data_IF_111818398522
#
_entry.id   IF_111818398522
#
_cell.length_a   1.000
_cell.length_b   1.000
_cell.length_c   1.000
_cell.angle_alpha   90.00
_cell.angle_beta   90.00
_cell.angle_gamma   90.00
#
_symmetry.space_group_name_H-M   'P 1'
#
loop_
_entity.id
_entity.type
_entity.pdbx_description
1 polymer ?
#
# COMPACT_ATOMS: atom_id res chain seq x y z
N UNK A 1 15.43 8.55 3.59
CA UNK A 1 13.86 8.40 3.38
C UNK A 1 13.71 7.14 2.14
N UNK A 2 15.02 7.08 1.50
CA UNK A 2 14.27 6.37 0.36
C UNK A 2 14.33 4.51 1.23
N UNK A 3 15.39 4.67 1.89
CA UNK A 3 15.43 2.80 2.69
C UNK A 3 14.43 2.60 3.68
N UNK A 4 14.17 3.56 4.28
CA UNK A 4 13.09 3.87 5.08
C UNK A 4 11.33 3.34 4.79
N UNK A 5 11.19 4.22 3.27
CA UNK A 5 9.90 3.65 3.32
C UNK A 5 9.71 2.35 2.21
N UNK A 6 11.00 1.86 1.59
CA UNK A 6 11.15 0.38 1.25
C UNK A 6 10.80 -0.77 2.03
N UNK A 7 11.71 -0.88 3.27
CA UNK A 7 11.29 -1.25 4.43
C UNK A 7 10.13 -1.42 5.34
N UNK A 8 9.59 -0.02 5.34
CA UNK A 8 7.98 -0.12 6.50
C UNK A 8 7.17 -0.28 5.19
N UNK A 9 7.24 0.06 3.80
CA UNK A 9 6.09 0.23 2.66
C UNK A 9 6.15 -1.69 2.30
N UNK A 10 6.94 -1.96 3.03
CA UNK A 10 6.93 -3.82 2.39
C UNK A 10 6.32 -4.44 3.71
N UNK A 11 6.94 -4.11 4.66
CA UNK A 11 6.05 -4.54 5.78
C UNK A 11 4.43 -4.35 5.89
N UNK A 12 4.28 -3.03 5.66
CA UNK A 12 2.62 -2.26 5.15
C UNK A 12 1.92 -3.21 4.39
N UNK A 13 2.20 -3.57 2.97
CA UNK A 13 1.91 -3.97 1.85
C UNK A 13 2.10 -5.96 2.47
N UNK A 14 2.51 -6.27 3.09
CA UNK A 14 2.35 -7.80 3.00
C UNK A 14 1.50 -7.93 4.47
N UNK A 15 1.29 -7.21 5.07
CA UNK A 15 0.35 -6.78 6.43
C UNK A 15 -1.08 -6.82 5.87
N UNK A 16 -1.13 -5.59 4.84
CA UNK A 16 -2.30 -5.58 3.99
C UNK A 16 -2.90 -7.18 2.98
N UNK A 17 -2.05 -7.57 2.80
CA UNK A 17 -2.22 -9.07 1.91
C UNK A 17 -2.70 -9.84 2.88
N UNK A 18 -1.81 -10.20 4.12
CA UNK A 18 -2.31 -10.88 5.16
C UNK A 18 -3.30 -10.68 5.88
N UNK A 19 -4.18 -9.12 5.51
CA UNK A 19 -5.55 -9.18 6.51
C UNK A 19 -6.40 -9.63 5.08
N UNK A 20 -6.25 -9.32 4.13
CA UNK A 20 -6.87 -10.05 3.12
C UNK A 20 -7.53 -11.47 2.88
N UNK A 21 -6.27 -12.01 3.54
CA UNK A 21 -6.25 -13.73 3.79
C UNK A 21 -7.21 -14.37 4.61
N UNK A 22 -6.73 -13.44 6.00
CA UNK A 22 -7.21 -14.34 7.31
C UNK A 22 -8.14 -13.70 7.92
N UNK A 23 -8.30 -12.39 7.66
CA UNK A 23 -8.97 -11.38 9.01
C UNK A 23 -10.80 -11.32 7.86
N UNK A 24 -11.53 -11.53 8.53
CA UNK A 24 -12.93 -11.38 8.44
C UNK A 24 -13.53 -10.41 9.11
N UNK A 25 -13.91 -9.50 8.33
CA UNK A 25 -14.54 -8.57 8.44
C UNK A 25 -14.28 -7.05 8.43
N UNK A 26 -14.98 -6.00 7.79
CA UNK A 26 -14.44 -4.70 7.14
C UNK A 26 -14.13 -3.84 8.12
N UNK A 27 -14.33 -4.09 9.54
CA UNK A 27 -13.79 -3.28 10.65
C UNK A 27 -12.34 -3.17 10.85
N UNK A 28 -12.03 -4.90 10.75
CA UNK A 28 -10.28 -4.96 11.10
C UNK A 28 -9.65 -4.35 9.91
N UNK A 29 -10.17 -4.60 8.79
CA UNK A 29 -8.92 -4.14 7.87
C UNK A 29 -9.31 -2.54 7.56
N UNK A 30 -10.11 -1.90 7.90
CA UNK A 30 -9.54 -0.75 7.69
C UNK A 30 -8.67 -0.21 9.10
N UNK A 31 -8.78 -0.98 10.22
CA UNK A 31 -7.01 -0.52 10.76
C UNK A 31 -6.27 -0.89 10.24
N UNK A 32 -6.21 -2.15 9.29
CA UNK A 32 -4.88 -2.34 9.15
C UNK A 32 -4.72 -1.32 7.74
N UNK A 33 -5.19 -0.70 7.30
CA UNK A 33 -5.52 0.05 5.71
C UNK A 33 -5.07 1.23 6.25
N UNK A 34 -5.54 2.27 7.24
CA UNK A 34 -5.54 3.50 7.83
C UNK A 34 -4.72 3.87 8.65
N UNK A 35 -4.19 3.00 9.57
CA UNK A 35 -2.94 2.85 10.48
C UNK A 35 -1.71 3.14 10.13
N UNK A 36 -1.21 2.60 9.12
CA UNK A 36 0.17 2.87 9.04
C UNK A 36 0.61 4.35 8.50
N UNK A 37 -0.49 5.01 7.54
CA UNK A 37 -0.32 6.22 6.72
C UNK A 37 -0.43 7.29 8.45
N UNK A 38 -1.51 6.92 8.67
CA UNK A 38 -1.00 7.51 10.26
C UNK A 38 0.09 8.00 10.98
N UNK A 39 0.74 6.48 10.97
CA UNK A 39 1.92 6.42 12.17
C UNK A 39 2.88 6.74 11.36
N UNK A 40 3.49 6.77 10.26
CA UNK A 40 4.70 7.32 9.36
C UNK A 40 4.65 8.69 9.20
N UNK A 41 3.23 9.54 9.16
CA UNK A 41 3.00 11.09 9.27
C UNK A 41 3.79 11.62 10.35
N UNK A 42 3.08 11.13 11.51
CA UNK A 42 3.27 11.38 12.87
C UNK A 42 4.61 11.20 13.22
N UNK A 43 5.22 10.49 12.86
CA UNK A 43 6.66 9.91 13.35
C UNK A 43 7.75 10.50 12.71
N UNK A 44 6.85 11.34 11.13
CA UNK A 44 8.31 11.47 10.07
C UNK A 44 9.57 10.47 9.22
N UNK A 45 9.03 9.93 10.38
CA UNK A 45 10.49 8.41 10.26
C UNK A 45 10.55 8.65 8.58
N UNK A 46 9.45 7.97 8.04
CA UNK A 46 9.42 7.83 6.02
C UNK A 46 9.56 8.86 5.35
N UNK A 47 8.95 9.84 5.93
CA UNK A 47 8.63 11.32 4.58
C UNK A 47 9.60 12.25 5.20
N UNK A 48 10.12 12.47 6.67
CA UNK A 48 11.04 13.89 7.13
C UNK A 48 10.04 14.92 6.62
N UNK A 49 10.85 15.75 6.06
CA UNK A 49 10.23 17.03 5.33
C UNK A 49 8.95 16.98 5.00
N UNK A 50 8.88 16.00 4.27
CA UNK A 50 7.43 16.10 3.22
C UNK A 50 6.34 14.97 3.87
N UNK A 51 6.33 15.20 5.31
CA UNK A 51 5.37 14.31 6.18
C UNK A 51 4.24 14.90 6.02
N UNK A 52 4.38 16.70 6.21
CA UNK A 52 3.50 17.67 6.52
C UNK A 52 2.11 17.80 4.92
N UNK A 53 3.49 17.24 3.95
CA UNK A 53 2.52 16.98 2.58
C UNK A 53 1.50 15.98 2.32
N UNK A 54 2.29 15.07 3.22
CA UNK A 54 1.20 13.95 3.11
C UNK A 54 0.22 13.79 3.30
N UNK A 55 -0.06 14.64 4.08
CA UNK A 55 -1.69 14.45 4.87
C UNK A 55 -2.58 14.29 3.65
N UNK A 56 -2.19 15.31 2.65
CA UNK A 56 -3.02 15.23 1.01
C UNK A 56 -3.16 13.83 0.32
N UNK A 57 -1.99 13.24 0.93
CA UNK A 57 -2.25 11.94 -0.26
C UNK A 57 -3.02 10.76 0.61
N UNK A 58 -2.79 10.95 2.29
CA UNK A 58 -3.62 10.15 3.19
C UNK A 58 -5.00 9.15 2.62
N UNK A 59 -6.19 10.02 2.05
CA UNK A 59 -7.04 9.80 1.18
C UNK A 59 -6.49 8.52 -0.11
N UNK A 60 -5.99 8.96 -0.84
CA UNK A 60 -5.54 8.12 -1.89
C UNK A 60 -4.65 6.89 -1.52
N UNK A 61 -3.89 7.06 -0.40
CA UNK A 61 -3.30 6.18 0.25
C UNK A 61 -4.18 4.49 0.52
N UNK A 62 -5.19 5.11 1.45
CA UNK A 62 -6.29 4.56 2.17
C UNK A 62 -7.06 3.60 1.23
N UNK A 63 -7.42 4.34 0.21
CA UNK A 63 -8.29 4.02 -0.93
C UNK A 63 -7.56 3.13 -1.88
N UNK A 64 -6.10 3.50 -2.13
CA UNK A 64 -5.08 2.23 -2.65
C UNK A 64 -4.92 1.13 -1.86
N UNK A 65 -5.05 1.22 -0.92
CA UNK A 65 -4.47 -0.07 0.42
C UNK A 65 -6.01 -0.93 0.37
N UNK A 66 -6.81 0.25 0.84
CA UNK A 66 -8.16 -0.74 0.43
C UNK A 66 -8.41 -1.65 -1.01
N UNK A 67 -8.15 -0.74 -1.83
CA UNK A 67 -8.38 -1.92 -3.23
C UNK A 67 -7.57 -2.98 -3.69
N UNK A 68 -6.41 -2.98 -2.86
CA UNK A 68 -5.36 -4.27 -2.91
C UNK A 68 -5.82 -4.99 -1.68
N UNK A 69 -6.44 -5.14 -0.79
CA UNK A 69 -7.16 -6.15 -0.43
C UNK A 69 -8.80 -6.32 -0.51
N UNK A 70 -9.04 -5.38 -1.31
CA UNK A 70 -10.48 -5.45 -2.18
C UNK A 70 -10.39 -7.18 -3.00
N UNK A 71 -9.06 -6.25 -4.13
CA UNK A 71 -8.81 -7.07 -5.16
C UNK A 71 -7.94 -8.87 -4.69
N UNK A 72 -7.88 -9.09 -3.40
CA UNK A 72 -6.79 -10.16 -3.13
C UNK A 72 -8.36 -10.80 -2.18
N UNK A 73 -9.21 -10.41 -1.86
CA UNK A 73 -10.38 -10.90 -1.31
C UNK A 73 -11.35 -11.53 -2.54
N UNK A 74 -11.83 -10.45 -3.38
CA UNK A 74 -12.53 -10.55 -4.20
C UNK A 74 -11.78 -11.80 -5.24
N UNK A 75 -10.50 -11.89 -6.38
CA UNK A 75 -10.22 -12.51 -7.19
C UNK A 75 -9.70 -13.68 -6.26
N UNK A 76 -8.93 -14.10 -5.02
CA UNK A 76 -8.26 -15.01 -4.42
C UNK A 76 -9.46 -15.97 -3.86
N UNK A 77 -9.96 -15.47 -2.77
CA UNK A 77 -11.39 -15.87 -2.13
C UNK A 77 -12.96 -15.84 -2.77
N UNK A 78 -13.39 -14.80 -3.63
CA UNK A 78 -14.40 -15.17 -4.25
C UNK A 78 -14.63 -15.76 -5.13
N UNK A 79 -13.20 -15.26 -6.56
CA UNK A 79 -13.10 -15.89 -7.88
C UNK A 79 -12.34 -17.51 -7.92
N UNK A 80 -11.74 -18.20 -6.82
CA UNK A 80 -10.90 -18.65 -6.63
C UNK A 80 -9.59 -19.04 -7.83
N UNK A 81 -9.52 -17.62 -8.23
CA UNK A 81 -7.92 -17.17 -8.87
C UNK A 81 -6.70 -17.59 -8.02
N UNK A 82 -5.68 -17.25 -8.70
CA UNK A 82 -4.20 -17.76 -8.32
C UNK A 82 -4.15 -16.18 -7.43
N UNK A 83 -3.05 -16.84 -6.07
CA UNK A 83 -2.46 -15.46 -5.51
C UNK A 83 -1.90 -14.37 -6.40
N UNK A 84 -1.23 -14.96 -7.35
CA UNK A 84 -0.54 -14.09 -7.84
C UNK A 84 -1.17 -12.77 -8.89
N UNK A 85 -2.13 -13.72 -9.59
CA UNK A 85 -3.02 -13.14 -10.43
C UNK A 85 -3.18 -12.14 -9.72
N UNK A 86 -4.27 -12.01 -8.52
CA UNK A 86 -4.75 -11.41 -7.54
C UNK A 86 -3.80 -10.34 -7.02
N UNK A 87 -2.55 -10.56 -6.72
CA UNK A 87 -1.46 -9.79 -6.69
C UNK A 87 -0.99 -8.31 -7.53
N UNK A 88 -0.97 -9.16 -8.78
CA UNK A 88 -0.81 -7.84 -9.90
C UNK A 88 -1.79 -7.28 -10.14
N UNK A 89 -3.44 -7.54 -10.41
CA UNK A 89 -4.46 -7.08 -10.42
C UNK A 89 -4.69 -6.07 -9.37
N UNK A 90 -4.04 -6.41 -7.75
CA UNK A 90 -4.28 -5.58 -6.50
C UNK A 90 -3.35 -4.18 -6.63
N UNK A 91 -2.06 -4.72 -6.88
CA UNK A 91 -0.51 -3.85 -7.04
C UNK A 91 -1.31 -3.23 -7.95
N UNK A 92 -1.40 -3.35 -9.41
CA UNK A 92 -1.54 -2.55 -10.38
C UNK A 92 -3.05 -0.98 -10.01
N UNK A 93 -3.96 -2.15 -9.66
CA UNK A 93 -5.28 -0.83 -9.10
C UNK A 93 -4.40 0.13 -8.10
N UNK A 94 -3.78 -0.47 -7.29
CA UNK A 94 -3.57 0.49 -6.02
C UNK A 94 -2.48 1.32 -6.53
N UNK A 95 -1.57 1.17 -7.84
CA UNK A 95 -0.76 2.29 -7.77
C UNK A 95 -1.08 3.32 -8.62
N UNK A 96 -2.56 2.77 -9.72
CA UNK A 96 -3.22 3.78 -10.26
C UNK A 96 -3.78 4.21 -9.53
N UNK A 97 -4.81 4.01 -8.42
CA UNK A 97 -4.89 4.98 -7.59
C UNK A 97 -4.63 5.62 -6.73
N UNK A 98 -3.09 5.62 -6.27
CA UNK A 98 -2.09 6.24 -5.51
C UNK A 98 -1.91 7.99 -6.47
N UNK A 99 -1.17 6.80 -7.62
CA UNK A 99 -0.55 8.06 -8.53
C UNK A 99 -0.95 8.87 -9.30
N UNK A 100 -2.58 8.52 -9.31
CA UNK A 100 -3.57 8.99 -10.13
C UNK A 100 -4.02 10.31 -9.22
N UNK A 101 -4.15 10.31 -7.52
CA UNK A 101 -4.43 10.44 -6.47
C UNK A 101 -3.05 11.95 -6.49
N UNK A 102 -1.75 11.34 -6.85
CA UNK A 102 -0.88 12.38 -6.24
C UNK A 102 -1.18 13.57 -7.96
N UNK A 103 -1.08 12.75 -8.60
CA UNK A 103 -1.28 13.97 -10.53
C UNK A 103 -2.50 14.50 -10.11
N UNK A 104 -3.04 14.44 -9.29
CA UNK A 104 -4.56 15.37 -9.42
C UNK A 104 -4.23 16.87 -8.06
N UNK A 105 -3.55 16.08 -6.88
CA UNK A 105 -3.18 17.19 -5.98
C UNK A 105 -1.85 17.54 -6.48
N UNK A 106 -0.58 17.38 -7.64
CA UNK A 106 0.08 18.34 -8.15
C UNK A 106 -0.41 19.20 -9.23
N UNK A 107 -1.72 18.96 -9.75
CA UNK A 107 -1.94 19.79 -10.95
C UNK A 107 -2.60 21.07 -10.31
N UNK A 108 -3.09 20.38 -8.87
CA UNK A 108 -3.59 21.87 -8.21
C UNK A 108 -2.33 22.45 -7.00
N UNK A 109 -1.41 22.12 -7.53
CA UNK A 109 0.01 22.77 -6.76
C UNK A 109 0.08 23.02 -5.45
N UNK A 110 -0.56 21.34 -5.12
CA UNK A 110 -0.32 21.36 -2.96
C UNK A 110 0.75 21.09 -3.13
N UNK A 111 1.96 20.70 -3.84
CA UNK A 111 3.11 20.34 -3.41
C UNK A 111 4.17 21.03 -3.93
N UNK A 112 5.51 21.90 -3.25
CA UNK A 112 6.29 22.21 -3.64
C UNK A 112 7.22 21.77 -4.90
N UNK A 113 7.45 22.60 -5.42
CA UNK A 113 8.41 22.43 -6.76
C UNK A 113 9.59 20.98 -6.09
N UNK A 114 10.18 21.55 -5.08
CA UNK A 114 11.58 20.51 -4.98
C UNK A 114 11.34 19.29 -4.06
N UNK A 115 9.73 19.22 -3.69
CA UNK A 115 9.45 17.76 -3.19
C UNK A 115 8.81 16.94 -4.36
N UNK A 116 8.28 17.42 -5.51
CA UNK A 116 7.27 17.13 -6.88
C UNK A 116 8.14 15.83 -6.99
N UNK A 117 9.47 15.53 -7.25
CA UNK A 117 10.02 14.48 -7.89
C UNK A 117 10.02 13.61 -6.74
N UNK A 118 10.52 14.21 -5.65
CA UNK A 118 11.05 12.93 -4.34
C UNK A 118 9.08 12.05 -4.16
N UNK A 119 8.33 13.09 -4.31
CA UNK A 119 7.15 12.22 -3.66
C UNK A 119 6.50 11.66 -5.01
N UNK A 120 6.62 11.94 -5.85
CA UNK A 120 6.30 11.36 -7.47
C UNK A 120 6.60 9.99 -7.49
N UNK A 121 8.26 9.97 -7.41
CA UNK A 121 9.14 8.25 -7.04
C UNK A 121 8.02 8.00 -6.14
N UNK A 122 8.03 8.29 -5.37
CA UNK A 122 7.61 7.41 -3.79
C UNK A 122 6.22 7.02 -4.08
N UNK A 123 5.08 7.55 -5.05
CA UNK A 123 3.83 7.06 -4.69
C UNK A 123 3.36 6.51 -6.48
N UNK A 124 4.85 6.26 -7.06
CA UNK A 124 4.74 5.34 -8.33
C UNK A 124 5.64 4.22 -7.92
N UNK A 125 6.79 4.63 -8.28
CA UNK A 125 7.71 3.74 -8.48
C UNK A 125 8.14 2.62 -6.93
N UNK A 126 8.14 3.27 -5.94
CA UNK A 126 8.06 3.16 -4.77
C UNK A 126 6.99 1.69 -3.97
N UNK A 127 5.94 2.44 -4.44
CA UNK A 127 4.57 1.62 -4.60
C UNK A 127 4.52 0.26 -5.15
N UNK A 128 4.89 0.40 -5.98
CA UNK A 128 5.47 -1.15 -7.32
C UNK A 128 6.07 -1.98 -6.55
N UNK A 129 7.60 -1.35 -6.04
CA UNK A 129 8.34 -2.36 -5.72
C UNK A 129 8.26 -2.74 -4.23
N UNK A 130 7.45 -1.98 -3.08
CA UNK A 130 7.19 -2.33 -1.53
C UNK A 130 5.94 -3.28 -1.95
N UNK A 131 4.68 -2.84 -2.61
CA UNK A 131 4.33 -3.53 -2.88
C UNK A 131 4.18 -5.24 -3.32
N UNK A 132 5.07 -5.47 -4.53
CA UNK A 132 6.14 -6.50 -5.08
C UNK A 132 6.68 -7.49 -3.66
N UNK A 133 7.29 -6.87 -3.07
CA UNK A 133 8.12 -7.25 -1.92
C UNK A 133 7.40 -7.78 -1.10
N UNK A 134 6.07 -7.21 -0.59
CA UNK A 134 5.14 -7.71 0.16
C UNK A 134 4.56 -8.49 -0.08
N UNK A 135 4.05 -8.90 -1.51
CA UNK A 135 3.72 -9.89 -2.24
C UNK A 135 4.29 -11.27 -2.12
N UNK A 136 5.75 -11.03 -2.11
CA UNK A 136 6.27 -12.34 -1.95
C UNK A 136 6.27 -12.74 -0.59
N UNK A 137 6.79 -12.06 0.01
CA UNK A 137 6.54 -12.15 1.88
C UNK A 137 5.43 -12.35 2.55
N UNK A 138 4.09 -12.15 1.70
CA UNK A 138 3.05 -12.57 2.21
C UNK A 138 3.08 -14.21 1.28
N UNK A 139 3.53 -13.88 0.22
CA UNK A 139 3.13 -15.45 -0.06
C UNK A 139 3.92 -16.57 0.60
N UNK A 140 5.24 -16.49 1.22
CA UNK A 140 6.39 -17.54 1.55
C UNK A 140 5.02 -17.53 3.22
N UNK A 141 5.03 -16.41 4.07
CA UNK A 141 3.87 -16.22 5.36
C UNK A 141 2.71 -17.32 4.64
N UNK A 142 1.71 -17.12 3.93
CA UNK A 142 0.66 -18.02 3.70
C UNK A 142 0.69 -19.84 3.28
N UNK A 143 2.13 -19.96 2.35
CA UNK A 143 2.59 -21.20 2.38
C UNK A 143 2.92 -22.02 3.68
N UNK A 144 3.59 -21.61 4.14
CA UNK A 144 4.10 -21.78 5.60
C UNK A 144 2.27 -21.90 6.85
N UNK A 145 1.97 -21.30 6.69
CA UNK A 145 0.62 -21.25 7.44
C UNK A 145 -0.01 -22.58 6.99
N UNK A 146 -0.34 -22.56 5.64
CA UNK A 146 -0.85 -24.16 4.90
C UNK A 146 -0.51 -25.60 5.55
N UNK A 147 1.36 -24.78 5.66
CA UNK A 147 1.72 -26.47 5.47
C UNK A 147 1.95 -26.84 7.22
N UNK A 148 1.52 -25.95 8.09
CA UNK A 148 1.40 -26.12 9.56
C UNK A 148 -0.17 -26.45 9.99
N UNK A 149 -1.15 -26.60 9.13
CA UNK A 149 -2.45 -27.02 9.29
C UNK A 149 -2.81 -28.57 8.53
#
# INVERSE_FOLDING_TARGET
AQNSQLIVGSIVNTALIMSAINLKGWKKILGVVTMPSISTMLSGYVFKSASVYMVYMIPAIWIGNFVLVYMYKLLMLSKEKHYFLAGIVGIVSKVIVIAGGFMLLKAFNIFPEKLVTTLQTAMTTTQVITASIGMFIAFAIYKLEKASK
#
